data_IF_200472941540
#
_entry.id   IF_200472941540
#
_cell.length_a   1.000
_cell.length_b   1.000
_cell.length_c   1.000
_cell.angle_alpha   90.00
_cell.angle_beta   90.00
_cell.angle_gamma   90.00
#
_symmetry.space_group_name_H-M   'P 1'
#
loop_
_entity.id
_entity.type
_entity.pdbx_description
1 polymer ?
#
# COMPACT_ATOMS: atom_id res chain seq x y z
N UNK A 1 -44.78 -59.10 -79.91
CA UNK A 1 -43.59 -58.70 -79.51
C UNK A 1 -44.22 -57.28 -78.78
N UNK A 2 -43.49 -57.30 -77.87
CA UNK A 2 -44.03 -55.87 -76.94
C UNK A 2 -43.53 -54.87 -77.16
N UNK A 3 -44.32 -53.45 -76.76
CA UNK A 3 -43.55 -52.26 -75.77
C UNK A 3 -44.83 -51.17 -76.32
N UNK A 4 -45.28 -51.03 -74.95
CA UNK A 4 -45.10 -50.34 -73.69
C UNK A 4 -44.70 -48.78 -74.01
N UNK A 5 -45.91 -48.31 -73.38
CA UNK A 5 -46.79 -46.61 -72.82
C UNK A 5 -45.57 -45.66 -72.31
N UNK A 6 -46.23 -44.39 -72.53
CA UNK A 6 -45.73 -43.08 -71.99
C UNK A 6 -46.66 -42.32 -71.98
N UNK A 7 -47.38 -42.17 -71.04
CA UNK A 7 -48.41 -40.65 -70.82
C UNK A 7 -47.28 -39.13 -70.05
N UNK A 8 -47.42 -38.42 -70.53
CA UNK A 8 -46.86 -37.68 -69.89
C UNK A 8 -48.16 -36.74 -68.58
N UNK A 9 -47.62 -36.76 -67.78
CA UNK A 9 -48.68 -36.46 -66.32
C UNK A 9 -48.11 -34.91 -66.09
N UNK A 10 -48.90 -33.78 -65.73
CA UNK A 10 -49.09 -32.46 -66.09
C UNK A 10 -48.74 -32.42 -64.51
N UNK A 11 -47.81 -31.93 -63.79
CA UNK A 11 -47.91 -31.44 -62.31
C UNK A 11 -48.46 -30.17 -61.78
N UNK A 12 -49.37 -29.67 -61.23
CA UNK A 12 -50.07 -28.95 -60.65
C UNK A 12 -49.00 -28.26 -59.65
N UNK A 13 -49.19 -26.76 -59.89
CA UNK A 13 -48.63 -26.01 -58.84
C UNK A 13 -48.86 -25.94 -57.18
N UNK A 14 -48.17 -26.17 -56.57
CA UNK A 14 -48.07 -25.92 -55.01
C UNK A 14 -48.18 -24.73 -54.46
N UNK A 15 -48.92 -24.26 -53.39
CA UNK A 15 -49.13 -23.08 -52.81
C UNK A 15 -47.88 -22.56 -51.96
N UNK A 16 -47.99 -21.31 -52.08
CA UNK A 16 -46.90 -20.17 -51.56
C UNK A 16 -46.80 -20.50 -49.93
N UNK A 17 -45.94 -21.22 -49.63
CA UNK A 17 -45.25 -21.75 -48.21
C UNK A 17 -45.58 -20.05 -47.75
N UNK A 18 -46.10 -19.88 -46.26
CA UNK A 18 -46.03 -18.60 -45.68
C UNK A 18 -44.83 -18.19 -44.95
N UNK A 19 -44.57 -16.79 -45.22
CA UNK A 19 -43.38 -16.47 -44.41
C UNK A 19 -43.18 -16.87 -42.83
N UNK A 20 -42.56 -17.67 -42.24
CA UNK A 20 -42.40 -17.98 -40.99
C UNK A 20 -41.60 -16.48 -40.26
N UNK A 21 -42.17 -16.04 -39.55
CA UNK A 21 -42.16 -14.62 -38.27
C UNK A 21 -41.54 -14.98 -37.62
N UNK A 22 -40.36 -16.00 -37.54
CA UNK A 22 -39.62 -16.40 -36.23
C UNK A 22 -38.29 -15.94 -35.98
N UNK A 23 -37.33 -15.30 -36.77
CA UNK A 23 -36.00 -14.95 -37.23
C UNK A 23 -35.83 -13.60 -36.38
N UNK A 24 -36.47 -12.68 -35.81
CA UNK A 24 -36.46 -11.06 -35.79
C UNK A 24 -35.95 -11.83 -34.13
N UNK A 25 -36.86 -12.69 -33.30
CA UNK A 25 -36.92 -12.50 -31.83
C UNK A 25 -35.23 -13.00 -31.39
N UNK A 26 -34.87 -13.89 -32.19
CA UNK A 26 -33.33 -14.35 -31.67
C UNK A 26 -32.25 -13.75 -32.08
N UNK A 27 -32.45 -13.02 -33.46
CA UNK A 27 -31.44 -12.48 -33.85
C UNK A 27 -31.43 -10.81 -32.90
N UNK A 28 -32.76 -10.70 -32.40
CA UNK A 28 -32.50 -9.41 -31.50
C UNK A 28 -32.02 -9.46 -30.13
N UNK A 29 -32.33 -10.93 -29.62
CA UNK A 29 -31.76 -10.99 -28.29
C UNK A 29 -30.17 -11.70 -27.98
N UNK A 30 -29.84 -12.09 -29.38
CA UNK A 30 -28.84 -12.42 -29.70
C UNK A 30 -27.66 -11.15 -29.75
N UNK A 31 -28.15 -10.25 -30.56
CA UNK A 31 -27.61 -9.10 -30.47
C UNK A 31 -27.67 -8.15 -29.23
N UNK A 32 -28.71 -8.10 -28.47
CA UNK A 32 -28.92 -7.53 -27.61
C UNK A 32 -28.07 -8.01 -26.25
N UNK A 33 -27.70 -9.36 -26.28
CA UNK A 33 -26.84 -10.23 -25.48
C UNK A 33 -24.85 -9.75 -25.49
N UNK A 34 -24.73 -9.32 -27.24
CA UNK A 34 -23.56 -8.73 -27.21
C UNK A 34 -22.90 -7.54 -27.17
N UNK A 35 -24.89 -6.52 -26.73
CA UNK A 35 -24.31 -5.24 -26.37
C UNK A 35 -24.52 -5.23 -24.35
N UNK A 36 -24.67 -5.86 -23.95
CA UNK A 36 -24.53 -5.98 -22.18
C UNK A 36 -22.94 -5.66 -21.86
N UNK A 37 -22.99 -4.81 -21.03
CA UNK A 37 -21.23 -4.81 -20.45
C UNK A 37 -21.18 -5.89 -19.69
N UNK A 38 -19.87 -6.73 -19.70
CA UNK A 38 -19.53 -7.56 -19.38
C UNK A 38 -18.94 -7.60 -17.43
N UNK A 39 -19.61 -7.68 -16.77
CA UNK A 39 -19.76 -7.75 -15.39
C UNK A 39 -19.07 -8.34 -14.45
N UNK A 40 -17.84 -7.97 -14.02
CA UNK A 40 -16.74 -7.94 -13.10
C UNK A 40 -16.82 -8.01 -11.61
N UNK A 41 -16.75 -8.33 -10.71
CA UNK A 41 -16.54 -8.45 -9.26
C UNK A 41 -15.12 -8.48 -9.04
N UNK A 42 -14.95 -7.17 -8.10
CA UNK A 42 -13.66 -7.33 -7.57
C UNK A 42 -13.56 -7.03 -5.72
N UNK A 43 -13.33 -7.94 -5.03
CA UNK A 43 -13.63 -7.61 -4.04
C UNK A 43 -12.20 -7.55 -2.88
N UNK A 44 -12.34 -7.24 -1.56
CA UNK A 44 -11.49 -6.55 -1.00
C UNK A 44 -12.12 -5.90 0.42
N UNK A 45 -11.55 -5.68 1.18
CA UNK A 45 -11.72 -5.10 2.79
C UNK A 45 -11.57 -3.33 2.34
N UNK A 46 -10.53 -2.89 1.74
CA UNK A 46 -10.78 -1.36 0.98
C UNK A 46 -10.21 -0.42 2.35
N UNK A 47 -9.86 -1.10 3.22
CA UNK A 47 -9.39 0.22 4.57
C UNK A 47 -8.34 0.93 4.42
N UNK A 48 -8.66 2.06 4.63
CA UNK A 48 -7.70 3.40 4.46
C UNK A 48 -7.37 3.51 2.83
N UNK A 49 -8.79 3.60 2.46
CA UNK A 49 -8.98 3.59 0.68
C UNK A 49 -7.66 4.34 -0.06
N UNK A 50 -6.63 3.84 -0.77
CA UNK A 50 -5.50 4.24 -1.36
C UNK A 50 -5.49 4.30 -2.77
N UNK A 51 -4.68 5.17 -3.42
CA UNK A 51 -4.02 4.53 -4.21
C UNK A 51 -3.87 3.06 -5.28
N UNK A 52 -3.41 2.57 -4.10
CA UNK A 52 -3.10 0.92 -4.34
C UNK A 52 -4.68 0.02 -4.87
N UNK A 53 -5.61 0.75 -3.99
CA UNK A 53 -6.64 -0.35 -4.35
C UNK A 53 -7.34 0.92 -5.63
N UNK A 54 -7.15 1.70 -5.95
CA UNK A 54 -7.71 2.43 -7.03
C UNK A 54 -7.18 1.97 -8.59
N UNK A 55 -5.84 1.95 -8.24
CA UNK A 55 -5.38 1.20 -9.78
C UNK A 55 -5.52 -0.44 -9.31
N UNK A 56 -6.07 -1.30 -8.18
CA UNK A 56 -6.52 -2.56 -8.97
C UNK A 56 -8.02 -2.48 -9.69
N UNK A 57 -8.53 -1.32 -9.11
CA UNK A 57 -10.05 -1.35 -9.52
C UNK A 57 -10.03 -0.38 -10.37
N UNK A 58 -9.01 0.32 -11.38
CA UNK A 58 -8.82 0.40 -12.27
C UNK A 58 -8.54 -0.62 -13.52
N UNK A 59 -7.49 -1.53 -13.24
CA UNK A 59 -7.45 -3.14 -14.00
C UNK A 59 -8.03 -3.70 -14.24
N UNK A 60 -9.16 -3.88 -12.71
CA UNK A 60 -10.68 -4.80 -13.47
C UNK A 60 -11.58 -3.89 -14.13
N UNK A 61 -11.79 -2.72 -14.14
CA UNK A 61 -12.59 -1.81 -15.21
C UNK A 61 -12.01 -1.42 -16.57
N UNK A 62 -10.31 -2.07 -16.49
CA UNK A 62 -9.95 -1.91 -18.00
C UNK A 62 -9.61 -3.62 -18.59
N UNK A 63 -10.46 -4.61 -18.05
CA UNK A 63 -10.14 -5.92 -18.54
C UNK A 63 -10.99 -6.30 -19.81
N UNK A 64 -11.95 -5.18 -19.71
CA UNK A 64 -13.01 -5.50 -21.59
C UNK A 64 -13.02 -4.30 -21.99
N UNK A 65 -13.22 -3.88 -23.16
CA UNK A 65 -13.62 -2.96 -23.65
C UNK A 65 -15.21 -2.23 -23.24
N UNK A 66 -16.00 -2.76 -23.06
CA UNK A 66 -17.37 -2.74 -21.94
C UNK A 66 -17.43 -3.20 -21.15
N UNK A 67 -16.71 -2.98 -19.92
CA UNK A 67 -16.96 -3.53 -18.63
C UNK A 67 -18.07 -2.90 -17.36
N UNK A 68 -18.75 -3.40 -16.79
CA UNK A 68 -19.62 -3.15 -15.55
C UNK A 68 -18.95 -3.37 -14.40
N UNK A 69 -18.26 -2.48 -13.31
CA UNK A 69 -17.38 -3.45 -12.19
C UNK A 69 -18.12 -2.97 -11.08
N UNK A 70 -18.51 -4.35 -10.77
CA UNK A 70 -19.22 -4.30 -9.17
C UNK A 70 -18.15 -4.48 -8.31
N UNK A 71 -17.93 -4.09 -6.96
CA UNK A 71 -16.93 -3.86 -5.79
C UNK A 71 -17.64 -3.87 -4.67
N UNK A 72 -17.47 -5.72 -4.38
CA UNK A 72 -17.67 -6.05 -3.06
C UNK A 72 -16.91 -5.61 -2.08
N UNK A 73 -17.61 -5.32 -0.83
CA UNK A 73 -16.46 -4.99 0.40
C UNK A 73 -17.34 -5.81 1.48
N UNK A 74 -16.45 -6.22 2.40
CA UNK A 74 -16.74 -7.29 3.06
C UNK A 74 -17.30 -6.11 4.64
N UNK A 75 -17.59 -6.57 5.49
CA UNK A 75 -18.51 -5.94 6.96
C UNK A 75 -17.06 -6.63 7.89
N UNK A 76 -17.67 -5.08 8.61
CA UNK A 76 -16.49 -5.34 9.68
C UNK A 76 -16.23 -6.57 10.77
N UNK A 77 -17.36 -7.14 10.93
CA UNK A 77 -17.72 -8.46 11.61
C UNK A 77 -17.04 -9.51 10.78
N UNK A 78 -17.15 -9.56 9.90
CA UNK A 78 -16.42 -10.76 8.67
C UNK A 78 -15.22 -10.68 8.64
N UNK A 79 -14.84 -9.61 8.79
CA UNK A 79 -12.47 -8.83 8.51
C UNK A 79 -12.02 -9.07 9.99
N UNK A 80 -13.14 -8.95 10.86
CA UNK A 80 -12.10 -9.35 12.65
C UNK A 80 -12.26 -10.47 12.16
N UNK A 81 -13.20 -11.12 11.83
CA UNK A 81 -13.22 -12.53 12.35
C UNK A 81 -11.90 -13.65 11.10
N UNK A 82 -12.11 -13.04 10.71
CA UNK A 82 -10.92 -13.35 9.35
C UNK A 82 -9.96 -12.92 9.13
N UNK A 83 -9.10 -11.90 9.18
CA UNK A 83 -8.30 -10.97 9.01
C UNK A 83 -7.29 -10.21 9.92
N UNK A 84 -8.29 -9.31 10.67
CA UNK A 84 -8.07 -8.71 11.69
C UNK A 84 -9.00 -7.45 11.48
N UNK A 85 -8.76 -6.29 12.77
CA UNK A 85 -8.96 -5.02 12.77
C UNK A 85 -9.02 -4.14 11.58
N UNK A 86 -9.63 -3.31 11.27
CA UNK A 86 -9.82 -1.91 10.32
C UNK A 86 -9.72 -1.00 11.07
N UNK A 87 -9.35 0.35 10.58
CA UNK A 87 -9.24 1.37 10.72
C UNK A 87 -10.21 2.16 10.35
N UNK A 88 -11.12 1.86 9.20
CA UNK A 88 -12.11 2.49 9.06
C UNK A 88 -13.56 1.71 9.21
N UNK A 89 -13.99 2.40 10.03
CA UNK A 89 -15.58 1.85 10.12
C UNK A 89 -16.19 1.08 7.89
N UNK A 90 -16.86 -0.05 8.69
CA UNK A 90 -17.55 -0.98 6.71
C UNK A 90 -18.27 0.29 5.95
N UNK A 91 -19.00 1.57 6.83
CA UNK A 91 -19.85 2.11 6.70
C UNK A 91 -18.76 3.72 5.89
N UNK A 92 -18.01 3.96 6.05
CA UNK A 92 -16.83 4.88 5.54
C UNK A 92 -16.37 3.99 4.36
N UNK A 93 -15.95 2.73 4.30
CA UNK A 93 -15.35 1.87 3.66
C UNK A 93 -16.32 1.56 2.73
N UNK A 94 -17.61 1.68 2.40
CA UNK A 94 -17.90 1.51 1.37
C UNK A 94 -18.68 3.16 0.99
N UNK A 95 -18.68 3.94 2.13
CA UNK A 95 -18.51 5.29 1.07
C UNK A 95 -17.12 5.92 0.17
N UNK A 96 -16.14 5.33 0.77
CA UNK A 96 -14.66 5.60 0.02
C UNK A 96 -14.78 4.68 -1.36
N UNK A 97 -15.74 3.37 -1.83
CA UNK A 97 -15.77 2.92 -2.87
C UNK A 97 -16.65 4.07 -3.71
N UNK A 98 -18.20 4.32 -3.39
CA UNK A 98 -18.38 5.06 -4.07
C UNK A 98 -17.63 6.47 -4.75
N UNK A 99 -17.22 6.84 -4.03
CA UNK A 99 -16.40 8.11 -4.60
C UNK A 99 -15.33 7.48 -5.54
N UNK A 100 -14.77 5.89 -5.84
CA UNK A 100 -13.55 5.69 -7.06
C UNK A 100 -14.65 5.88 -8.37
N UNK A 101 -13.64 6.76 -9.03
CA UNK A 101 -13.80 6.73 -10.60
C UNK A 101 -13.72 5.34 -11.23
N UNK A 102 -13.43 4.42 -11.14
CA UNK A 102 -13.77 2.91 -11.79
C UNK A 102 -14.88 2.53 -11.26
N UNK A 103 -15.12 2.76 -10.03
CA UNK A 103 -16.50 1.70 -9.72
C UNK A 103 -17.76 2.22 -9.98
N UNK A 104 -18.64 1.02 -10.68
CA UNK A 104 -19.80 1.50 -11.01
C UNK A 104 -20.92 1.09 -9.89
N UNK A 105 -20.71 0.20 -9.33
CA UNK A 105 -21.59 -0.39 -8.27
C UNK A 105 -20.70 -1.49 -6.77
N UNK A 106 -21.01 -0.72 -5.55
CA UNK A 106 -20.54 -1.08 -4.63
C UNK A 106 -21.61 -1.73 -3.84
N UNK A 107 -21.19 -3.64 -3.34
CA UNK A 107 -22.13 -4.56 -2.91
C UNK A 107 -21.23 -4.81 -1.38
N UNK A 108 -22.38 -4.08 -0.65
CA UNK A 108 -22.09 -4.36 0.94
C UNK A 108 -22.33 -5.45 1.42
N UNK A 109 -22.04 -5.68 2.56
CA UNK A 109 -21.42 -7.24 3.38
C UNK A 109 -21.24 -8.01 2.21
N UNK A 110 -20.41 -8.25 1.53
CA UNK A 110 -19.92 -9.14 0.51
C UNK A 110 -19.20 -9.81 1.46
N UNK A 111 -19.00 -11.25 0.34
CA UNK A 111 -19.09 -12.69 1.25
C UNK A 111 -17.69 -13.11 1.39
N UNK A 112 -17.00 -13.76 2.22
CA UNK A 112 -15.70 -14.26 2.80
C UNK A 112 -14.88 -15.02 1.44
N UNK A 113 -16.02 -16.15 0.97
CA UNK A 113 -15.56 -17.10 -0.04
C UNK A 113 -16.65 -17.00 -0.91
N UNK A 114 -16.94 -16.30 -2.31
CA UNK A 114 -18.06 -16.75 -3.66
C UNK A 114 -18.82 -17.87 -3.65
N UNK A 115 -19.60 -18.09 -3.99
CA UNK A 115 -20.57 -19.28 -4.04
C UNK A 115 -21.10 -19.05 -5.29
N UNK A 116 -21.52 -20.07 -6.14
CA UNK A 116 -22.57 -20.23 -7.30
C UNK A 116 -23.70 -19.39 -7.69
N UNK A 117 -24.23 -19.28 -5.91
CA UNK A 117 -25.38 -18.06 -5.80
C UNK A 117 -25.27 -16.94 -5.66
N UNK A 118 -23.96 -16.48 -4.93
CA UNK A 118 -23.38 -14.71 -5.36
C UNK A 118 -23.50 -14.49 -6.48
N UNK A 119 -22.72 -15.80 -7.52
CA UNK A 119 -21.98 -14.94 -8.46
C UNK A 119 -23.65 -15.06 -9.03
N UNK A 120 -24.31 -15.93 -9.37
CA UNK A 120 -25.47 -16.12 -9.96
C UNK A 120 -26.66 -14.92 -9.78
N UNK A 121 -26.88 -14.19 -9.09
CA UNK A 121 -27.80 -13.47 -8.56
C UNK A 121 -26.99 -11.71 -9.21
N UNK A 122 -25.55 -12.13 -8.69
CA UNK A 122 -25.01 -10.61 -9.19
C UNK A 122 -25.12 -10.54 -10.76
N UNK A 123 -25.27 -11.64 -11.47
CA UNK A 123 -24.58 -12.08 -13.19
C UNK A 123 -23.28 -11.63 -12.95
N UNK A 124 -22.50 -12.29 -11.97
CA UNK A 124 -20.99 -11.97 -12.65
C UNK A 124 -19.90 -12.75 -13.52
N UNK A 125 -19.78 -12.64 -14.40
CA UNK A 125 -18.99 -13.10 -15.56
C UNK A 125 -17.80 -13.22 -15.01
N UNK A 126 -16.77 -12.84 -14.43
CA UNK A 126 -15.47 -12.66 -14.25
C UNK A 126 -15.12 -11.95 -12.77
N UNK A 127 -14.12 -12.36 -12.07
CA UNK A 127 -13.96 -11.73 -10.44
C UNK A 127 -12.31 -11.86 -10.84
N UNK A 128 -12.19 -10.34 -10.16
CA UNK A 128 -10.96 -9.81 -10.59
C UNK A 128 -10.22 -9.66 -9.21
N UNK A 129 -9.00 -10.02 -8.96
CA UNK A 129 -8.20 -9.56 -7.50
C UNK A 129 -6.77 -10.56 -8.16
N UNK A 130 -6.01 -9.93 -7.08
CA UNK A 130 -4.41 -10.67 -7.26
C UNK A 130 -3.89 -12.05 -7.39
N UNK A 131 -3.16 -12.20 -7.67
CA UNK A 131 -3.17 -13.33 -8.69
C UNK A 131 -2.32 -14.57 -7.03
N UNK A 132 -2.22 -14.29 -5.80
CA UNK A 132 -1.35 -14.38 -4.55
C UNK A 132 -2.65 -15.31 -3.92
N UNK A 133 -2.17 -16.70 -3.20
CA UNK A 133 -3.22 -17.44 -3.21
C UNK A 133 -3.91 -16.75 -1.52
N UNK A 134 -4.95 -16.68 -1.43
CA UNK A 134 -5.39 -15.68 -0.38
C UNK A 134 -5.91 -16.97 0.79
N UNK A 135 -5.43 -17.32 1.70
CA UNK A 135 -5.32 -18.42 2.92
C UNK A 135 -6.77 -18.52 3.50
N UNK A 136 -7.55 -19.25 3.28
CA UNK A 136 -8.88 -19.43 3.39
C UNK A 136 -9.07 -19.57 5.18
N UNK A 137 -9.31 -18.92 6.10
CA UNK A 137 -9.05 -18.69 7.46
C UNK A 137 -10.50 -19.63 8.01
N UNK A 138 -11.08 -19.76 7.15
CA UNK A 138 -12.87 -19.99 7.25
C UNK A 138 -12.56 -21.94 7.49
N UNK A 139 -11.88 -22.51 6.75
CA UNK A 139 -11.90 -23.50 6.72
C UNK A 139 -11.90 -24.24 5.61
N UNK A 140 -12.61 -23.58 4.80
CA UNK A 140 -13.51 -24.23 3.24
C UNK A 140 -13.08 -24.79 2.27
N UNK A 141 -11.46 -24.19 2.29
CA UNK A 141 -10.58 -24.15 1.11
C UNK A 141 -8.83 -23.90 1.60
N UNK A 142 -8.35 -23.67 0.90
CA UNK A 142 -6.92 -23.34 0.79
C UNK A 142 -6.77 -21.69 0.37
N UNK A 143 -7.43 -21.90 -0.64
CA UNK A 143 -7.62 -20.70 -1.14
C UNK A 143 -9.14 -20.01 -1.75
N UNK A 144 -9.45 -18.96 -1.55
CA UNK A 144 -10.83 -18.23 -1.40
C UNK A 144 -11.39 -17.93 -2.54
N UNK A 145 -10.22 -17.82 -3.78
CA UNK A 145 -10.67 -17.59 -4.98
C UNK A 145 -10.29 -19.24 -5.25
N UNK A 146 -10.33 -19.93 -5.22
CA UNK A 146 -10.38 -21.57 -5.30
C UNK A 146 -11.22 -21.80 -6.59
N UNK A 147 -12.49 -21.85 -6.17
CA UNK A 147 -13.47 -21.95 -6.99
C UNK A 147 -13.86 -21.27 -7.55
N UNK A 148 -13.69 -19.84 -7.89
CA UNK A 148 -13.72 -18.85 -9.12
C UNK A 148 -12.62 -19.26 -10.12
N UNK A 149 -11.30 -19.77 -10.22
CA UNK A 149 -10.70 -20.40 -10.75
C UNK A 149 -10.43 -21.16 -11.10
N UNK A 150 -11.10 -22.17 -10.51
CA UNK A 150 -11.75 -23.43 -10.93
C UNK A 150 -12.39 -23.86 -12.47
N UNK A 151 -13.70 -22.81 -12.03
CA UNK A 151 -14.45 -22.46 -13.55
C UNK A 151 -14.38 -21.31 -14.19
N UNK A 152 -13.15 -21.06 -14.23
CA UNK A 152 -11.82 -20.41 -15.57
C UNK A 152 -12.74 -18.88 -15.08
N UNK A 153 -13.51 -18.23 -14.56
CA UNK A 153 -13.92 -16.78 -14.06
C UNK A 153 -12.89 -15.78 -13.31
N UNK A 154 -11.70 -16.45 -12.85
CA UNK A 154 -10.88 -15.57 -12.34
C UNK A 154 -9.50 -14.76 -13.43
N UNK A 155 -9.95 -13.06 -13.07
CA UNK A 155 -8.91 -12.52 -13.93
C UNK A 155 -7.72 -11.57 -12.96
N UNK A 156 -6.83 -12.17 -12.91
CA UNK A 156 -5.43 -11.76 -12.01
C UNK A 156 -5.73 -9.85 -12.92
N UNK A 157 -5.27 -8.95 -11.20
CA UNK A 157 -4.51 -7.74 -11.11
C UNK A 157 -3.17 -7.95 -10.26
N UNK A 158 -2.45 -6.66 -10.73
CA UNK A 158 -1.51 -6.24 -10.36
C UNK A 158 -1.38 -5.44 -9.19
N UNK A 159 -0.67 -6.15 -8.15
CA UNK A 159 -0.94 -4.96 -7.10
C UNK A 159 0.10 -3.63 -7.02
N UNK A 160 -0.15 -2.63 -6.35
CA UNK A 160 0.73 -1.35 -6.76
C UNK A 160 1.99 -1.42 -5.59
N UNK A 161 3.46 -1.14 -6.13
CA UNK A 161 4.61 -1.32 -4.65
C UNK A 161 4.47 -0.14 -4.19
N UNK A 162 4.72 -0.42 -3.21
CA UNK A 162 5.34 0.92 -2.21
C UNK A 162 3.52 1.83 -1.53
N UNK A 163 2.62 0.96 -1.72
CA UNK A 163 1.62 1.24 -0.44
C UNK A 163 0.81 0.65 -0.44
N UNK A 164 0.52 0.62 1.03
CA UNK A 164 -0.63 -0.64 1.52
C UNK A 164 -1.21 0.13 2.70
N UNK A 165 -2.64 -0.92 3.47
CA UNK A 165 -3.36 0.13 4.28
C UNK A 165 -2.23 0.05 6.30
N UNK A 166 -1.35 -1.46 5.56
CA UNK A 166 -0.25 -1.64 6.76
C UNK A 166 0.88 -0.81 6.55
N UNK A 167 1.72 -0.40 5.47
CA UNK A 167 2.48 0.66 5.29
C UNK A 167 1.81 1.77 5.49
N UNK A 168 0.79 2.55 5.10
CA UNK A 168 0.05 3.74 5.84
C UNK A 168 0.21 3.74 7.60
N UNK A 169 -0.07 2.62 8.00
CA UNK A 169 -0.53 2.32 9.39
C UNK A 169 1.11 2.78 10.05
N UNK A 170 2.03 1.66 9.83
CA UNK A 170 3.35 1.96 10.11
C UNK A 170 4.15 3.32 9.76
N UNK A 171 3.99 3.79 8.81
CA UNK A 171 4.53 5.01 8.62
C UNK A 171 3.96 6.26 9.58
N UNK A 172 2.70 6.12 10.28
CA UNK A 172 1.93 7.02 10.90
C UNK A 172 2.36 6.37 12.19
N UNK A 173 2.67 4.89 12.52
CA UNK A 173 3.05 4.59 13.79
C UNK A 173 4.76 5.01 14.13
N UNK A 174 5.72 4.90 13.34
CA UNK A 174 6.75 5.40 12.92
C UNK A 174 7.01 6.69 13.85
N UNK A 175 6.25 7.89 13.62
CA UNK A 175 6.77 9.00 13.65
C UNK A 175 5.79 8.90 14.95
N UNK A 176 4.85 8.71 15.32
CA UNK A 176 3.91 8.75 16.68
C UNK A 176 4.58 9.03 17.89
N UNK A 177 5.56 8.29 18.38
CA UNK A 177 6.03 8.70 19.48
C UNK A 177 7.19 10.43 19.00
N UNK A 178 7.42 10.64 18.19
CA UNK A 178 7.95 11.96 18.17
C UNK A 178 6.43 13.05 18.08
N UNK A 179 5.50 12.76 17.25
CA UNK A 179 4.31 13.51 17.25
C UNK A 179 4.04 13.56 19.19
N UNK A 180 3.77 12.64 19.66
CA UNK A 180 3.34 12.74 21.53
C UNK A 180 4.62 13.72 21.99
N UNK A 181 5.92 14.07 21.58
CA UNK A 181 6.66 14.78 22.16
C UNK A 181 6.65 15.75 21.94
N UNK A 182 6.35 15.91 20.54
CA UNK A 182 6.24 17.25 19.63
C UNK A 182 5.34 18.06 20.55
N UNK A 183 4.25 17.63 20.43
CA UNK A 183 2.63 17.62 21.42
C UNK A 183 2.88 18.24 22.79
N UNK A 184 3.33 17.47 23.63
CA UNK A 184 3.59 17.22 24.84
C UNK A 184 4.75 18.54 25.19
N UNK A 185 5.74 19.02 24.56
CA UNK A 185 6.35 20.35 24.05
C UNK A 185 5.59 21.24 23.93
N UNK A 186 4.52 21.29 23.28
CA UNK A 186 3.74 21.99 23.36
C UNK A 186 2.47 23.18 24.24
N UNK A 187 2.22 21.98 25.38
CA UNK A 187 1.98 22.22 26.45
C UNK A 187 0.21 21.64 26.79
N UNK A 188 0.23 20.74 25.58
CA UNK A 188 -0.75 19.51 25.40
C UNK A 188 -0.46 18.81 26.59
N UNK A 189 -1.70 18.64 26.90
CA UNK A 189 -1.76 17.07 28.46
C UNK A 189 -1.72 16.03 27.64
N UNK A 190 -0.91 15.13 28.67
CA UNK A 190 -1.54 13.38 28.33
C UNK A 190 -2.36 13.08 28.23
N UNK A 191 -3.40 13.09 28.48
CA UNK A 191 -4.81 12.88 28.65
C UNK A 191 -4.93 13.44 27.25
N UNK A 192 -4.89 14.38 26.89
CA UNK A 192 -5.69 15.00 25.47
C UNK A 192 -4.57 13.92 24.09
N UNK A 193 -3.49 13.56 24.49
CA UNK A 193 -3.10 12.75 23.43
C UNK A 193 -3.16 11.26 23.51
N UNK A 194 -4.51 10.96 24.70
CA UNK A 194 -4.11 9.78 24.77
C UNK A 194 -3.11 8.63 25.42
N UNK A 195 -2.12 9.59 25.68
CA UNK A 195 -0.78 8.46 26.32
C UNK A 195 -0.78 8.37 27.76
N UNK A 196 -0.51 7.36 27.87
CA UNK A 196 -0.40 6.63 29.13
C UNK A 196 0.92 7.38 30.47
N UNK A 197 0.66 7.28 31.00
CA UNK A 197 1.79 8.15 32.37
C UNK A 197 3.29 7.58 31.96
N UNK A 198 3.41 6.11 32.05
CA UNK A 198 3.90 5.30 31.99
C UNK A 198 5.37 5.52 31.01
N UNK A 199 4.06 5.62 29.37
CA UNK A 199 4.80 6.03 28.03
C UNK A 199 5.07 6.97 28.01
N UNK A 200 4.44 8.35 28.64
CA UNK A 200 4.92 10.03 28.76
C UNK A 200 6.12 10.03 29.32
N UNK A 201 6.66 9.26 30.65
CA UNK A 201 7.74 9.04 31.26
C UNK A 201 9.17 8.26 30.69
N UNK A 202 8.50 7.91 29.96
CA UNK A 202 9.68 6.89 29.01
C UNK A 202 10.27 7.89 27.84
N UNK A 203 8.94 8.48 26.96
CA UNK A 203 9.63 9.47 26.16
C UNK A 203 10.73 10.61 26.61
N UNK A 204 9.92 11.06 27.85
CA UNK A 204 10.74 12.33 28.63
C UNK A 204 12.15 11.91 28.52
N UNK A 205 12.23 10.65 29.35
CA UNK A 205 13.70 10.33 29.71
C UNK A 205 14.18 9.99 28.32
N UNK A 206 14.00 9.19 27.24
CA UNK A 206 14.21 9.24 26.07
C UNK A 206 14.80 10.18 25.11
N UNK A 207 13.93 11.32 25.89
CA UNK A 207 14.61 12.64 25.10
C UNK A 207 15.60 13.40 25.69
N UNK A 208 15.95 13.65 27.08
CA UNK A 208 17.18 13.78 28.03
C UNK A 208 18.30 13.03 27.98
N UNK A 209 18.12 11.13 27.07
CA UNK A 209 19.31 10.84 27.21
C UNK A 209 19.66 11.13 25.61
N UNK A 210 18.65 11.15 24.27
CA UNK A 210 19.17 11.74 23.33
C UNK A 210 20.18 13.31 23.09
N UNK A 211 18.97 14.36 24.08
CA UNK A 211 19.76 15.29 24.28
C UNK A 211 21.26 15.44 24.38
N UNK A 212 21.73 14.54 25.82
CA UNK A 212 22.41 14.33 26.61
C UNK A 212 23.89 13.88 25.32
N UNK A 213 23.51 13.04 24.44
CA UNK A 213 24.09 12.21 23.68
C UNK A 213 24.10 13.08 22.44
N UNK A 214 23.72 13.84 21.87
CA UNK A 214 24.14 15.40 20.93
C UNK A 214 25.01 15.80 21.30
N UNK A 215 24.74 16.48 22.90
CA UNK A 215 25.84 17.15 23.57
C UNK A 215 27.08 17.13 23.85
N UNK A 216 27.20 15.99 23.93
CA UNK A 216 28.33 14.77 24.09
C UNK A 216 29.36 14.35 22.52
N UNK A 217 28.31 14.13 21.53
CA UNK A 217 28.77 14.29 20.61
C UNK A 217 29.67 15.26 19.85
N UNK A 218 28.55 16.66 20.21
CA UNK A 218 29.21 18.07 19.54
C UNK A 218 30.67 18.73 20.73
N UNK A 219 30.22 17.75 21.80
CA UNK A 219 31.80 18.40 22.51
C UNK A 219 32.74 17.49 22.50
N UNK A 220 32.28 16.19 21.60
CA UNK A 220 34.00 15.28 21.03
C UNK A 220 34.11 15.68 19.80
N UNK A 221 33.25 16.61 18.98
CA UNK A 221 33.26 17.11 17.72
C UNK A 221 34.60 18.33 17.72
N UNK A 222 34.20 19.04 18.99
CA UNK A 222 35.23 20.04 19.37
C UNK A 222 35.95 19.59 19.59
N UNK A 223 36.14 18.76 20.69
CA UNK A 223 37.31 18.02 20.71
C UNK A 223 38.49 17.60 19.99
N UNK A 224 37.68 17.41 18.95
CA UNK A 224 38.64 16.66 18.05
C UNK A 224 39.00 17.68 17.11
N UNK A 225 38.70 18.64 16.88
CA UNK A 225 38.52 20.02 15.76
C UNK A 225 39.82 20.71 16.65
N UNK A 226 40.11 20.80 18.45
CA UNK A 226 40.70 21.39 19.06
C UNK A 226 42.45 20.51 18.90
N UNK A 227 42.13 19.51 18.81
CA UNK A 227 43.19 18.41 18.61
C UNK A 227 43.62 18.55 17.47
N UNK A 228 42.85 18.44 15.80
CA UNK A 228 43.73 18.87 14.82
C UNK A 228 44.22 20.28 14.82
N UNK A 229 44.06 21.42 15.53
CA UNK A 229 43.89 22.79 15.40
C UNK A 229 46.33 22.55 16.21
N UNK A 230 45.48 22.40 17.44
CA UNK A 230 46.59 21.93 18.09
C UNK A 230 47.88 20.88 17.40
N UNK A 231 47.27 19.65 16.36
CA UNK A 231 48.53 19.21 15.98
C UNK A 231 48.92 20.23 14.88
N UNK A 232 47.91 20.85 14.22
CA UNK A 232 48.66 21.16 13.21
C UNK A 232 49.92 22.62 14.00
N UNK A 233 49.42 23.18 14.74
CA UNK A 233 50.49 24.02 15.64
C UNK A 233 51.47 23.64 16.46
N UNK A 234 51.97 22.21 16.15
CA UNK A 234 52.85 21.47 16.84
C UNK A 234 54.17 22.02 16.45
N UNK A 235 54.43 22.39 15.38
CA UNK A 235 56.20 22.95 15.23
C UNK A 235 56.12 24.74 15.52
N UNK A 236 54.51 25.24 15.72
CA UNK A 236 55.12 26.88 16.78
C UNK A 236 55.00 26.47 17.73
N UNK A 237 54.21 25.22 18.73
CA UNK A 237 54.85 25.13 20.05
C UNK A 237 55.90 24.46 20.72
N UNK A 238 56.54 24.15 19.62
CA UNK A 238 58.01 23.62 19.42
C UNK A 238 59.02 24.74 18.92
N UNK A 239 58.77 25.62 18.35
CA UNK A 239 59.50 26.69 18.02
C UNK A 239 59.42 27.62 19.03
N UNK A 240 58.36 27.57 19.67
CA UNK A 240 58.09 28.91 20.87
C UNK A 240 58.49 27.99 22.51
N UNK A 241 58.66 26.90 22.56
CA UNK A 241 59.63 26.04 23.08
C UNK A 241 61.15 26.35 23.81
N UNK A 242 61.91 26.13 22.39
CA UNK A 242 63.10 26.51 21.92
C UNK A 242 63.44 28.07 22.16
N UNK A 243 62.55 28.78 21.93
CA UNK A 243 62.74 30.06 21.78
C UNK A 243 62.75 31.05 23.45
N UNK A 244 61.91 29.81 23.89
CA UNK A 244 61.77 29.85 26.01
C UNK A 244 63.06 29.49 26.40
N UNK A 245 63.48 28.31 25.93
CA UNK A 245 64.79 27.89 26.55
C UNK A 245 66.10 28.45 26.39
N UNK A 246 65.97 29.05 24.92
CA UNK A 246 66.93 29.85 24.29
C UNK A 246 66.95 31.03 25.34
N UNK A 247 66.15 31.77 25.68
CA UNK A 247 65.92 32.93 26.34
C UNK A 247 65.91 32.85 27.47
N UNK A 248 66.16 31.44 28.53
CA UNK A 248 66.10 31.41 29.71
C UNK A 248 67.93 31.27 29.47
N UNK A 249 68.22 30.74 28.93
CA UNK A 249 70.04 30.19 29.02
C UNK A 249 70.86 31.08 28.38
N UNK A 250 70.35 32.28 27.97
CA UNK A 250 70.98 33.63 27.31
C UNK A 250 71.07 34.11 28.69
N UNK A 251 69.89 33.94 28.83
CA UNK A 251 69.73 34.64 30.88
C UNK A 251 70.85 34.59 32.16
N UNK A 252 70.37 32.96 32.18
CA UNK A 252 71.42 32.31 32.67
C UNK A 252 73.01 32.26 32.41
N UNK A 253 73.73 32.03 31.29
CA UNK A 253 75.08 32.69 30.87
C UNK A 253 75.31 34.30 30.95
N UNK A 254 74.37 35.22 31.00
CA UNK A 254 74.45 36.48 30.48
C UNK A 254 74.77 36.86 33.11
N UNK A 255 74.01 35.63 33.55
CA UNK A 255 74.72 36.00 34.83
C UNK A 255 75.41 35.29 35.43
N UNK A 256 75.90 34.13 34.34
CA UNK A 256 77.24 33.47 34.86
C UNK A 256 78.31 34.33 34.56
N UNK A 257 78.43 35.40 33.59
CA UNK A 257 79.20 35.83 33.10
C UNK A 257 79.67 37.49 33.81
N UNK A 258 78.47 37.62 34.50
CA UNK A 258 78.83 38.91 35.50
C UNK A 258 79.17 38.14 36.67
N UNK A 259 79.52 37.05 37.11
CA UNK A 259 80.43 36.24 38.45
C UNK A 259 81.70 36.01 38.13
N UNK A 260 82.29 36.49 36.89
CA UNK A 260 83.91 36.38 36.35
C UNK A 260 84.51 37.13 36.49
N UNK A 261 83.50 38.37 36.75
CA UNK A 261 84.36 39.99 36.84
C UNK A 261 84.35 40.51 37.73
N UNK A 262 84.27 39.39 39.39
CA UNK A 262 84.43 39.71 40.34
C UNK A 262 85.28 38.53 40.92
N UNK A 263 86.44 38.80 40.66
CA UNK A 263 87.68 38.05 41.27
C UNK A 263 88.79 38.70 40.72
#
# INVERSE_FOLDING_TARGET
MARVSNAKKRQGAKPASALSSTDTSTAAKRKAEDDRPVRVYADGIFDLFHFGHARALEQAKMLFPNTYLLVGCCNDELTYRYKGKTVMTQEERYESLRHCKWVDEVIPDAPWVLTQEFIDKHQIDYVAHDALPYADTSGTANDVYEFVKKIGKFKETKRTDGVSTSDLIMRILKDYNQYVMRNLARGYSRKDLGVSYVKEKQLQVNMKINKLRETVKAHQEKLQTVAKTAGLNHEEWLANADRWVAGFLEKFEQHCHNMVYFL
#
